data_IF_772741681526
#
_entry.id   IF_772741681526
#
_cell.length_a   1.000
_cell.length_b   1.000
_cell.length_c   1.000
_cell.angle_alpha   90.00
_cell.angle_beta   90.00
_cell.angle_gamma   90.00
#
_symmetry.space_group_name_H-M   'P 1'
#
loop_
_entity.id
_entity.type
_entity.pdbx_description
1 polymer ?
#
# COMPACT_ATOMS: atom_id res chain seq x y z
N UNK A 1 4.75 -20.06 -23.76
CA UNK A 1 5.60 -20.54 -23.02
C UNK A 1 6.28 -19.08 -22.30
N UNK A 2 5.52 -17.96 -21.68
CA UNK A 2 5.86 -16.67 -21.50
C UNK A 2 4.80 -15.64 -20.43
N UNK A 3 3.50 -15.93 -21.00
CA UNK A 3 2.58 -15.11 -20.26
C UNK A 3 2.14 -16.07 -18.74
N UNK A 4 2.32 -17.19 -18.96
CA UNK A 4 1.66 -17.96 -17.53
C UNK A 4 3.22 -17.46 -16.65
N UNK A 5 4.44 -17.38 -16.84
CA UNK A 5 5.58 -17.30 -15.96
C UNK A 5 5.50 -15.54 -15.15
N UNK A 6 5.15 -14.77 -16.46
CA UNK A 6 4.92 -13.19 -16.06
C UNK A 6 3.79 -13.43 -14.54
N UNK A 7 2.51 -13.73 -14.92
CA UNK A 7 1.37 -13.64 -14.21
C UNK A 7 1.95 -14.17 -12.56
N UNK A 8 2.31 -15.47 -12.49
CA UNK A 8 2.79 -16.12 -11.17
C UNK A 8 4.05 -15.18 -10.46
N UNK A 9 4.36 -14.73 -10.97
CA UNK A 9 5.54 -13.52 -10.54
C UNK A 9 4.39 -12.30 -9.91
N UNK A 10 4.02 -11.81 -11.01
CA UNK A 10 3.18 -10.66 -10.81
C UNK A 10 2.20 -10.92 -9.05
N UNK A 11 1.87 -12.29 -8.99
CA UNK A 11 0.64 -12.95 -7.91
C UNK A 11 1.93 -12.41 -6.86
N UNK A 12 3.09 -12.83 -6.64
CA UNK A 12 3.85 -13.40 -6.02
C UNK A 12 4.52 -11.57 -5.06
N UNK A 13 4.01 -11.16 -6.04
CA UNK A 13 4.50 -9.11 -5.90
C UNK A 13 3.49 -8.45 -4.95
N UNK A 14 2.53 -9.30 -4.90
CA UNK A 14 1.32 -8.32 -4.47
C UNK A 14 1.00 -8.58 -3.17
N UNK A 15 1.77 -9.65 -2.54
CA UNK A 15 2.15 -10.41 -1.01
C UNK A 15 2.71 -9.16 -0.19
N UNK A 16 2.32 -8.89 1.19
CA UNK A 16 2.92 -8.00 1.98
C UNK A 16 4.56 -8.95 1.66
N UNK A 17 5.54 -7.76 1.42
CA UNK A 17 7.18 -7.65 1.22
C UNK A 17 7.80 -8.79 0.21
N UNK A 18 6.03 -9.18 -0.60
CA UNK A 18 6.64 -10.03 -1.78
C UNK A 18 7.84 -9.82 -2.96
N UNK A 19 8.08 -8.12 -2.75
CA UNK A 19 8.39 -7.46 -3.75
C UNK A 19 9.93 -6.85 -2.65
N UNK A 20 10.35 -7.20 -1.44
CA UNK A 20 11.42 -7.21 -0.77
C UNK A 20 12.66 -7.73 -1.53
N UNK A 21 12.44 -8.99 -1.68
CA UNK A 21 14.00 -9.47 -2.14
C UNK A 21 14.20 -10.03 -3.50
N UNK A 22 13.22 -8.67 -4.09
CA UNK A 22 13.00 -8.87 -6.04
C UNK A 22 14.46 -8.70 -6.31
N UNK A 23 14.61 -9.33 -7.53
CA UNK A 23 15.93 -9.00 -8.24
C UNK A 23 15.63 -7.37 -8.81
N UNK A 24 16.73 -6.80 -8.95
CA UNK A 24 16.73 -4.98 -9.64
C UNK A 24 16.87 -4.95 -10.75
N UNK A 25 16.56 -6.37 -12.10
CA UNK A 25 16.75 -5.79 -13.02
C UNK A 25 15.31 -6.74 -13.57
N UNK A 26 14.67 -6.95 -12.58
CA UNK A 26 13.11 -7.57 -12.80
C UNK A 26 12.10 -6.25 -13.66
N UNK A 27 11.90 -7.09 -15.07
CA UNK A 27 10.90 -6.22 -15.44
C UNK A 27 9.91 -6.06 -14.98
N UNK A 28 9.39 -7.08 -14.32
CA UNK A 28 7.87 -7.43 -13.43
C UNK A 28 8.24 -6.57 -12.11
N UNK A 29 8.85 -6.39 -11.57
CA UNK A 29 9.24 -5.34 -10.17
C UNK A 29 8.72 -3.92 -10.88
N UNK A 30 9.54 -3.79 -12.48
CA UNK A 30 8.92 -2.28 -12.53
C UNK A 30 7.94 -2.19 -13.20
N UNK A 31 7.11 -2.78 -13.81
CA UNK A 31 5.92 -3.10 -14.30
C UNK A 31 5.03 -2.46 -13.06
N UNK A 32 4.89 -3.60 -12.00
CA UNK A 32 4.48 -3.47 -11.04
C UNK A 32 4.26 -2.22 -10.36
N UNK A 33 5.84 -1.37 -9.93
CA UNK A 33 5.79 -0.20 -9.55
C UNK A 33 5.59 0.94 -10.65
N UNK A 34 5.36 0.83 -12.12
CA UNK A 34 4.49 1.86 -12.19
C UNK A 34 3.32 1.93 -12.29
N UNK A 35 2.19 0.60 -12.14
CA UNK A 35 1.06 0.25 -12.32
C UNK A 35 0.53 0.87 -10.61
N UNK A 36 1.66 0.26 -9.66
CA UNK A 36 0.65 1.00 -8.03
C UNK A 36 1.35 2.57 -8.47
N UNK A 37 2.21 3.05 -9.12
CA UNK A 37 2.62 4.88 -8.88
C UNK A 37 1.23 5.41 -9.40
N UNK A 38 1.09 4.50 -10.40
CA UNK A 38 -0.44 5.39 -11.52
C UNK A 38 -1.62 5.10 -10.36
N UNK A 39 -1.95 4.27 -10.36
CA UNK A 39 -3.26 3.95 -9.20
C UNK A 39 -2.91 5.20 -7.99
N UNK A 40 -2.00 4.89 -7.52
CA UNK A 40 -1.84 6.04 -6.25
C UNK A 40 -2.19 7.65 -6.65
N UNK A 41 -1.48 7.51 -7.91
CA UNK A 41 -2.12 9.41 -8.19
C UNK A 41 -3.42 9.59 -9.04
N UNK A 42 -3.98 8.12 -8.90
CA UNK A 42 -5.36 8.54 -9.66
C UNK A 42 -6.01 8.52 -7.89
N UNK A 43 -5.79 7.49 -6.71
CA UNK A 43 -6.67 7.68 -5.85
C UNK A 43 -6.97 8.98 -5.64
N UNK A 44 -7.77 8.90 -4.74
CA UNK A 44 -7.79 10.28 -3.70
C UNK A 44 -7.71 10.32 -2.15
N UNK A 45 -7.70 9.04 -1.78
CA UNK A 45 -7.19 8.14 -0.33
C UNK A 45 -6.35 7.09 -0.53
N UNK A 46 -5.18 7.58 0.37
CA UNK A 46 -4.51 5.87 1.13
C UNK A 46 -4.51 5.30 1.92
N UNK A 47 -4.58 3.93 1.32
CA UNK A 47 -4.84 2.78 2.98
C UNK A 47 -3.54 1.54 3.34
N UNK A 48 -2.70 2.45 4.40
CA UNK A 48 -1.44 1.12 4.49
C UNK A 48 -2.26 0.11 5.52
N UNK A 49 -2.33 -1.47 5.18
CA UNK A 49 -2.99 -2.49 5.95
C UNK A 49 -1.54 -2.92 6.54
N UNK A 50 -1.17 -3.02 7.77
CA UNK A 50 -0.41 -3.55 8.76
C UNK A 50 -0.97 -5.09 9.21
N UNK A 51 0.69 -5.42 9.27
CA UNK A 51 2.03 -5.50 8.93
C UNK A 51 1.64 -5.19 7.42
N UNK A 52 3.01 -4.35 6.87
CA UNK A 52 3.29 -3.84 5.60
C UNK A 52 4.79 -3.97 5.26
N UNK A 53 4.83 -4.22 3.77
CA UNK A 53 6.04 -4.68 3.61
C UNK A 53 7.21 -3.21 3.42
N UNK A 54 8.28 -3.64 2.86
CA UNK A 54 9.17 -2.01 2.94
C UNK A 54 8.41 -1.06 1.54
N UNK A 55 7.96 -1.86 0.74
CA UNK A 55 7.61 -0.98 -0.80
C UNK A 55 6.35 -0.26 -0.42
N UNK A 56 5.26 -1.01 0.31
CA UNK A 56 4.22 -0.16 0.86
C UNK A 56 4.40 0.55 1.82
N UNK A 57 5.63 1.05 2.57
CA UNK A 57 6.14 1.95 3.75
C UNK A 57 6.45 3.21 2.38
N UNK A 58 7.38 2.43 1.25
CA UNK A 58 7.61 3.57 0.18
C UNK A 58 6.40 4.42 -0.81
N UNK A 59 5.53 3.37 -0.81
CA UNK A 59 4.55 3.75 -1.26
C UNK A 59 4.00 5.16 -0.33
N UNK A 60 3.30 4.61 1.10
CA UNK A 60 2.90 5.58 1.88
C UNK A 60 3.56 6.95 1.92
N UNK A 61 4.90 6.97 1.80
CA UNK A 61 5.84 8.57 1.87
C UNK A 61 5.32 8.84 0.45
N UNK A 62 5.29 7.98 -0.71
CA UNK A 62 4.87 9.05 -1.90
C UNK A 62 3.69 9.71 -1.93
N UNK A 63 2.59 8.86 -1.28
CA UNK A 63 1.12 8.90 -0.87
C UNK A 63 1.25 10.41 -0.15
N UNK A 64 1.63 10.71 0.89
CA UNK A 64 1.88 11.93 1.94
C UNK A 64 2.67 12.90 1.20
N UNK A 65 3.68 12.89 0.07
CA UNK A 65 4.30 13.72 -0.86
C UNK A 65 2.94 14.10 -1.79
N UNK A 66 2.01 13.83 -2.31
CA UNK A 66 1.43 13.88 -3.20
C UNK A 66 0.16 14.73 -2.53
N UNK A 67 0.34 14.73 -1.37
CA UNK A 67 -1.09 15.56 -0.04
C UNK A 67 -2.04 14.57 -0.28
N UNK A 68 -2.01 13.26 -0.53
CA UNK A 68 -2.83 12.43 -0.18
C UNK A 68 -3.44 12.03 1.06
N UNK A 69 -4.85 12.31 1.63
CA UNK A 69 -4.96 11.82 2.63
C UNK A 69 -4.66 10.15 3.20
N UNK A 70 -4.11 10.23 4.28
CA UNK A 70 -3.05 8.56 4.13
C UNK A 70 -4.46 7.83 5.92
N UNK A 71 -4.22 6.81 5.63
CA UNK A 71 -4.34 5.79 6.79
C UNK A 71 -3.85 4.78 6.82
N UNK A 72 -3.93 3.95 7.95
CA UNK A 72 -3.02 3.38 8.32
C UNK A 72 -4.32 2.40 9.16
N UNK A 73 -3.79 0.93 8.86
CA UNK A 73 -4.87 -0.01 9.77
C UNK A 73 -4.43 -1.31 9.51
N UNK A 74 -4.48 -2.03 11.38
CA UNK A 74 -4.16 -3.18 11.32
C UNK A 74 -3.38 -3.36 12.58
N UNK A 75 -2.94 -4.19 13.59
CA UNK A 75 -2.43 -4.31 14.67
C UNK A 75 -1.03 -3.63 14.59
N UNK A 76 -0.15 -3.05 15.31
CA UNK A 76 0.92 -2.07 15.45
C UNK A 76 1.88 -3.36 16.06
N UNK A 77 2.88 -4.17 15.43
CA UNK A 77 3.35 -4.56 16.26
C UNK A 77 4.87 -3.54 16.64
N UNK A 78 4.89 -2.44 16.04
CA UNK A 78 6.53 -1.77 16.19
C UNK A 78 5.85 -0.38 16.20
N UNK A 79 6.74 0.70 16.99
CA UNK A 79 6.94 2.61 16.60
C UNK A 79 6.56 2.80 15.02
N UNK A 80 5.69 2.88 14.51
CA UNK A 80 5.53 3.22 13.10
C UNK A 80 5.82 4.42 12.80
N UNK A 81 7.16 4.92 12.28
CA UNK A 81 7.63 6.32 12.10
C UNK A 81 7.03 7.27 11.10
N UNK A 82 5.71 6.40 10.22
CA UNK A 82 4.69 7.22 9.62
C UNK A 82 3.69 7.30 10.02
N UNK A 83 3.39 6.72 11.52
CA UNK A 83 2.07 7.57 12.63
C UNK A 83 1.64 9.13 12.12
N UNK A 84 2.99 9.72 12.06
CA UNK A 84 2.64 11.05 12.34
C UNK A 84 2.03 12.07 10.54
N UNK A 85 2.29 11.04 9.24
CA UNK A 85 1.44 10.83 7.81
C UNK A 85 0.29 10.43 7.92
N UNK A 86 -0.52 9.68 8.78
CA UNK A 86 -1.27 9.05 8.84
C UNK A 86 -2.39 9.93 9.44
N UNK A 87 -4.30 9.76 9.15
CA UNK A 87 -5.02 10.87 9.66
C UNK A 87 -5.68 9.83 10.50
N UNK A 88 -5.36 8.63 10.98
CA UNK A 88 -5.87 7.61 11.85
C UNK A 88 -5.61 6.33 11.10
N UNK A 89 -4.87 5.94 12.49
CA UNK A 89 -4.75 4.33 13.06
C UNK A 89 -5.95 3.11 13.62
N UNK A 90 -6.81 2.82 12.95
CA UNK A 90 -7.78 1.98 13.63
C UNK A 90 -7.34 0.50 13.45
N UNK A 91 -7.18 -0.28 15.12
CA UNK A 91 -6.92 -1.66 14.83
C UNK A 91 -7.19 -2.89 13.84
N UNK A 92 -8.07 -2.60 13.31
CA UNK A 92 -8.98 -3.15 12.52
C UNK A 92 -9.55 -2.31 11.25
N UNK A 93 -10.21 -3.15 10.22
CA UNK A 93 -10.76 -3.06 9.03
C UNK A 93 -12.15 -2.49 9.65
N UNK A 94 -12.69 -2.78 10.31
CA UNK A 94 -14.40 -2.09 11.17
C UNK A 94 -13.96 -1.03 11.20
N UNK A 95 -12.91 -1.00 11.75
CA UNK A 95 -12.91 0.60 12.64
C UNK A 95 -12.77 1.59 11.54
N UNK A 96 -12.07 1.31 10.22
CA UNK A 96 -11.49 2.02 9.54
C UNK A 96 -12.66 2.25 8.54
N UNK A 97 -13.70 0.77 8.19
CA UNK A 97 -14.91 1.26 7.31
C UNK A 97 -16.00 2.74 7.91
N UNK A 98 -16.00 2.02 9.48
CA UNK A 98 -16.82 2.96 10.22
C UNK A 98 -16.73 4.73 10.58
N UNK A 99 -15.36 4.69 10.35
CA UNK A 99 -14.43 6.16 10.37
C UNK A 99 -15.15 6.64 9.03
N UNK A 100 -14.23 5.92 7.79
CA UNK A 100 -14.77 6.36 6.56
C UNK A 100 -15.88 6.73 6.15
N UNK A 101 -16.90 6.24 6.81
CA UNK A 101 -18.34 6.39 6.51
C UNK A 101 -19.04 7.61 7.25
N UNK A 102 -18.58 7.76 8.49
CA UNK A 102 -18.61 9.06 9.66
C UNK A 102 -17.91 10.19 8.47
N UNK A 103 -16.78 9.96 7.91
CA UNK A 103 -16.77 11.26 7.09
C UNK A 103 -17.13 11.39 5.61
N UNK A 104 -17.93 10.44 5.58
CA UNK A 104 -18.47 10.17 3.99
C UNK A 104 -17.59 10.22 2.70
N UNK A 105 -16.35 9.88 2.80
CA UNK A 105 -15.59 9.05 2.19
C UNK A 105 -16.02 8.11 0.99
N UNK A 106 -16.63 6.94 1.73
CA UNK A 106 -17.36 5.73 1.72
C UNK A 106 -18.73 5.42 1.93
N UNK A 107 -19.73 5.10 1.38
CA UNK A 107 -21.26 4.77 1.44
C UNK A 107 -21.66 3.47 2.23
#
# INVERSE_FOLDING_TARGET
MRAEDDDDEAAVLGVAGGADDAALGSTAVRKRFEQDLAALRAADEFVLVLPAGAAAHVEAGIASGLGKRCWAVGPVDRSETLRPISAAMPSDAAGLVDRLRALHIVQ
#
